data_IF_510381791684
#
_entry.id   IF_510381791684
#
_cell.length_a   1.000
_cell.length_b   1.000
_cell.length_c   1.000
_cell.angle_alpha   90.00
_cell.angle_beta   90.00
_cell.angle_gamma   90.00
#
_symmetry.space_group_name_H-M   'P 1'
#
loop_
_entity.id
_entity.type
_entity.pdbx_description
1 polymer ?
#
# COMPACT_ATOMS: atom_id res chain seq x y z
N UNK A 1 24.93 35.04 -31.92
CA UNK A 1 24.11 35.19 -30.72
C UNK A 1 24.41 34.17 -30.12
N UNK A 2 25.10 34.62 -28.80
CA UNK A 2 25.48 33.71 -27.45
C UNK A 2 23.69 33.19 -27.15
N UNK A 3 23.29 32.32 -27.06
CA UNK A 3 22.34 31.78 -26.23
C UNK A 3 22.78 31.69 -24.71
N UNK A 4 22.15 33.28 -23.87
CA UNK A 4 22.41 32.94 -22.56
C UNK A 4 21.76 31.91 -22.12
N UNK A 5 21.96 30.58 -21.91
CA UNK A 5 21.48 29.40 -21.03
C UNK A 5 21.00 29.91 -19.61
N UNK A 6 19.21 30.69 -20.09
CA UNK A 6 19.02 30.53 -18.20
C UNK A 6 18.96 29.17 -17.76
N UNK A 7 19.38 29.67 -16.70
CA UNK A 7 19.67 28.26 -15.86
C UNK A 7 18.16 28.02 -14.62
N UNK A 8 17.27 26.80 -15.03
CA UNK A 8 16.19 26.85 -14.61
C UNK A 8 16.20 26.10 -13.33
N UNK A 9 14.65 26.22 -12.61
CA UNK A 9 15.16 26.19 -10.73
C UNK A 9 15.62 24.84 -10.97
N UNK A 10 15.36 23.71 -11.91
CA UNK A 10 15.85 22.22 -11.68
C UNK A 10 17.14 22.10 -11.55
N UNK A 11 17.84 23.10 -12.57
CA UNK A 11 19.72 22.59 -12.38
C UNK A 11 19.86 22.93 -11.00
N UNK A 12 19.34 23.87 -9.54
CA UNK A 12 19.86 23.74 -8.77
C UNK A 12 19.59 22.33 -7.71
N UNK A 13 20.42 21.93 -7.13
CA UNK A 13 20.10 20.70 -6.34
C UNK A 13 19.03 20.96 -5.30
N UNK A 14 19.54 22.45 -4.43
CA UNK A 14 18.66 22.42 -3.34
C UNK A 14 16.85 22.52 -3.65
N UNK A 15 16.64 23.50 -5.23
CA UNK A 15 14.85 23.18 -5.13
C UNK A 15 14.98 21.83 -5.65
N UNK A 16 15.55 21.03 -6.29
CA UNK A 16 15.17 19.75 -7.12
C UNK A 16 15.04 18.49 -5.80
N UNK A 17 15.78 18.74 -4.68
CA UNK A 17 15.32 18.32 -3.42
C UNK A 17 14.15 18.88 -2.55
N UNK A 18 14.30 20.30 -2.49
CA UNK A 18 13.10 20.89 -1.66
C UNK A 18 12.15 20.56 -2.38
N UNK A 19 11.77 20.38 -4.03
CA UNK A 19 10.54 19.77 -4.63
C UNK A 19 10.31 18.29 -3.90
N UNK A 20 11.46 17.69 -4.14
CA UNK A 20 11.31 16.18 -3.58
C UNK A 20 10.82 16.18 -2.06
N UNK A 21 11.53 16.73 -1.29
CA UNK A 21 10.80 16.81 0.22
C UNK A 21 9.06 17.37 0.52
N UNK A 22 8.79 18.18 -0.49
CA UNK A 22 7.72 18.47 -0.14
C UNK A 22 6.88 17.43 -1.06
N UNK A 23 6.77 16.89 -2.37
CA UNK A 23 6.02 15.71 -2.81
C UNK A 23 6.16 14.59 -1.88
N UNK A 24 7.26 14.26 -1.21
CA UNK A 24 7.54 12.39 -0.39
C UNK A 24 6.83 13.30 0.72
N UNK A 25 6.65 14.02 1.59
CA UNK A 25 6.32 14.71 2.84
C UNK A 25 5.21 14.15 2.61
N UNK A 26 4.20 14.93 1.25
CA UNK A 26 2.46 14.76 1.22
C UNK A 26 2.27 12.64 0.84
N UNK A 27 3.43 11.96 0.61
CA UNK A 27 3.05 10.60 0.28
C UNK A 27 3.87 9.94 1.60
N UNK A 28 4.63 10.52 2.85
CA UNK A 28 4.36 10.58 3.94
C UNK A 28 3.47 10.29 4.81
N UNK A 29 3.26 11.41 5.11
CA UNK A 29 1.69 11.61 5.73
C UNK A 29 0.70 10.59 4.86
N UNK A 30 0.18 10.17 4.06
CA UNK A 30 -1.12 9.45 3.28
C UNK A 30 -0.28 7.84 3.37
N UNK A 31 0.46 7.62 3.81
CA UNK A 31 1.24 6.10 4.45
C UNK A 31 0.81 6.42 5.42
N UNK A 32 0.84 7.30 6.77
CA UNK A 32 0.59 7.14 7.86
C UNK A 32 -0.78 6.42 8.07
N UNK A 33 -1.66 7.84 6.89
CA UNK A 33 -3.15 7.47 7.14
C UNK A 33 -3.93 5.91 6.70
N UNK A 34 -2.87 5.45 5.72
CA UNK A 34 -3.30 4.50 5.36
C UNK A 34 -3.75 3.13 6.10
N UNK A 35 -2.85 2.99 7.08
CA UNK A 35 -2.35 1.92 8.44
C UNK A 35 -2.59 3.02 9.57
N UNK A 36 -2.99 3.69 10.01
CA UNK A 36 -3.59 4.51 11.02
C UNK A 36 -4.71 3.47 11.92
N UNK A 37 -5.22 2.63 11.85
CA UNK A 37 -6.89 2.06 11.98
C UNK A 37 -5.96 0.61 12.58
N UNK A 38 -5.00 0.18 11.74
CA UNK A 38 -4.28 -1.00 11.58
C UNK A 38 -4.25 -1.52 13.09
N UNK A 39 -2.88 -0.55 13.53
CA UNK A 39 -2.35 -1.11 14.97
C UNK A 39 -3.52 -1.20 16.28
N UNK A 40 -4.94 -0.66 15.70
CA UNK A 40 -5.83 0.14 16.51
C UNK A 40 -6.89 -1.51 16.59
N UNK A 41 -6.80 -2.56 16.17
CA UNK A 41 -8.33 -3.30 15.83
C UNK A 41 -8.99 -3.77 17.06
N UNK A 42 -8.21 -4.17 18.14
CA UNK A 42 -8.79 -4.37 19.39
C UNK A 42 -9.22 -3.13 19.90
N UNK A 43 -8.91 -2.10 20.02
CA UNK A 43 -9.40 -1.09 20.72
C UNK A 43 -10.50 -0.71 19.44
N UNK A 44 -10.80 -0.65 18.13
CA UNK A 44 -12.34 -0.27 17.54
C UNK A 44 -13.03 -1.67 18.47
N UNK A 45 -12.59 -2.67 18.32
CA UNK A 45 -13.50 -3.79 18.67
C UNK A 45 -14.15 -3.42 20.29
N UNK A 46 -13.44 -2.50 20.98
CA UNK A 46 -13.89 -2.35 22.05
C UNK A 46 -14.68 -1.20 22.52
N UNK A 47 -14.11 -0.02 21.79
CA UNK A 47 -14.71 1.41 21.60
C UNK A 47 -15.87 1.33 20.71
N UNK A 48 -15.99 0.58 19.23
CA UNK A 48 -17.00 0.96 18.36
C UNK A 48 -17.53 -0.40 17.74
N UNK A 49 -17.20 -1.59 18.29
CA UNK A 49 -18.27 -2.36 18.42
C UNK A 49 -17.36 -3.49 16.67
N UNK A 50 -15.89 -2.65 16.31
CA UNK A 50 -15.48 -3.35 15.30
C UNK A 50 -15.33 -4.78 15.38
N UNK A 51 -15.96 -5.90 15.03
CA UNK A 51 -15.75 -7.38 14.90
C UNK A 51 -14.68 -7.75 14.03
N UNK A 52 -14.06 -8.78 13.66
CA UNK A 52 -12.81 -9.03 12.77
C UNK A 52 -13.56 -8.88 11.31
N UNK A 53 -14.56 -9.37 11.30
CA UNK A 53 -15.73 -8.80 9.52
C UNK A 53 -15.33 -7.37 9.70
N UNK A 54 -16.22 -6.87 10.33
CA UNK A 54 -15.89 -5.40 10.08
C UNK A 54 -15.11 -4.89 9.99
N UNK A 55 -14.03 -5.00 10.54
CA UNK A 55 -12.51 -4.70 10.27
C UNK A 55 -11.95 -4.95 9.11
N UNK A 56 -11.79 -6.08 8.48
CA UNK A 56 -11.54 -6.79 6.93
C UNK A 56 -12.29 -6.24 6.10
N UNK A 57 -13.42 -5.45 6.07
CA UNK A 57 -14.35 -4.57 5.14
C UNK A 57 -13.85 -3.38 5.23
N UNK A 58 -13.59 -3.01 6.17
CA UNK A 58 -13.13 -1.54 6.58
C UNK A 58 -11.55 -1.45 6.05
N UNK A 59 -10.79 -2.26 5.97
CA UNK A 59 -9.52 -2.25 5.60
C UNK A 59 -9.23 -2.46 4.08
N UNK A 60 -9.99 -3.52 3.50
CA UNK A 60 -10.33 -3.38 2.23
C UNK A 60 -11.24 -2.50 1.48
N UNK A 61 -11.74 -1.64 2.11
CA UNK A 61 -12.73 -0.51 1.39
C UNK A 61 -11.41 0.38 0.52
N UNK A 62 -10.47 0.74 0.94
CA UNK A 62 -9.75 1.80 0.06
C UNK A 62 -9.31 1.72 -1.15
N UNK A 63 -9.24 0.38 -1.91
CA UNK A 63 -8.78 0.33 -3.08
C UNK A 63 -10.15 -0.18 -3.70
N UNK A 64 -11.50 0.31 -3.43
CA UNK A 64 -12.78 -0.03 -3.79
C UNK A 64 -13.12 0.19 -5.31
N UNK A 65 -12.52 1.59 -5.63
CA UNK A 65 -13.13 2.57 -6.62
C UNK A 65 -12.04 2.19 -7.68
N UNK A 66 -11.26 1.66 -7.08
CA UNK A 66 -9.69 1.45 -8.20
C UNK A 66 -10.35 0.21 -8.69
N UNK A 67 -10.81 -0.69 -8.05
CA UNK A 67 -11.08 -1.99 -8.42
C UNK A 67 -12.37 -2.21 -9.56
N UNK A 68 -13.56 -1.32 -9.07
CA UNK A 68 -14.88 -1.39 -9.82
C UNK A 68 -15.52 -0.35 -10.36
N UNK A 69 -14.71 0.82 -10.33
CA UNK A 69 -14.54 2.70 -11.06
C UNK A 69 -13.63 2.58 -12.07
N UNK A 70 -12.43 1.67 -11.79
CA UNK A 70 -11.10 2.18 -12.44
C UNK A 70 -10.66 3.29 -12.65
N UNK A 71 -10.56 3.85 -11.30
CA UNK A 71 -10.54 5.28 -10.95
C UNK A 71 -8.86 5.88 -10.72
N UNK A 72 -8.14 5.05 -11.51
CA UNK A 72 -6.93 4.98 -11.74
C UNK A 72 -6.32 5.73 -12.85
N UNK A 73 -7.39 4.90 -13.80
CA UNK A 73 -7.62 5.46 -15.35
C UNK A 73 -8.28 7.25 -15.75
N UNK A 74 -8.93 7.58 -15.04
CA UNK A 74 -9.76 8.83 -14.58
C UNK A 74 -8.88 10.31 -13.79
N UNK A 75 -7.77 8.85 -12.80
CA UNK A 75 -6.78 10.00 -12.47
C UNK A 75 -5.56 9.84 -13.33
N UNK A 76 -4.94 9.40 -14.39
CA UNK A 76 -4.50 9.73 -15.21
C UNK A 76 -4.57 10.50 -16.66
N UNK A 77 -6.08 10.39 -16.53
CA UNK A 77 -6.79 11.38 -17.28
C UNK A 77 -6.51 12.73 -16.86
N UNK A 78 -7.02 12.83 -15.65
CA UNK A 78 -6.94 14.13 -14.69
C UNK A 78 -5.66 14.61 -14.82
N UNK A 79 -4.73 14.17 -14.32
CA UNK A 79 -3.07 14.35 -14.69
C UNK A 79 -2.36 14.79 -16.08
N UNK A 80 -3.19 13.95 -17.19
CA UNK A 80 -2.40 14.53 -18.62
C UNK A 80 -3.15 15.60 -18.66
N UNK A 81 -4.61 15.86 -18.64
CA UNK A 81 -5.15 17.26 -19.16
C UNK A 81 -4.80 18.39 -17.94
N UNK A 82 -4.78 18.31 -16.66
CA UNK A 82 -4.48 19.48 -16.01
C UNK A 82 -3.25 19.69 -15.51
N UNK A 83 -2.20 18.50 -15.76
CA UNK A 83 -0.56 18.88 -15.07
C UNK A 83 -0.55 18.32 -13.75
N UNK A 84 0.46 18.14 -12.97
CA UNK A 84 1.06 17.79 -11.87
C UNK A 84 0.16 18.87 -10.58
N UNK A 85 0.52 20.22 -11.27
CA UNK A 85 0.26 21.23 -9.79
C UNK A 85 -1.24 20.92 -9.64
N UNK A 86 -2.57 20.95 -10.61
CA UNK A 86 -3.54 20.85 -10.44
C UNK A 86 -4.22 19.48 -9.55
N UNK A 87 -3.59 18.34 -10.01
CA UNK A 87 -3.71 16.92 -9.67
C UNK A 87 -3.23 16.47 -8.53
N UNK A 88 -2.24 17.11 -8.30
CA UNK A 88 -1.62 17.43 -6.42
C UNK A 88 -2.26 17.71 -5.38
N UNK A 89 -2.78 18.86 -5.72
CA UNK A 89 -3.27 20.19 -4.65
C UNK A 89 -4.85 18.81 -4.75
N UNK A 90 -5.35 18.60 -5.66
CA UNK A 90 -6.47 17.81 -6.03
C UNK A 90 -7.09 16.09 -5.09
N UNK A 91 -5.43 15.56 -5.02
CA UNK A 91 -5.22 14.55 -4.52
C UNK A 91 -5.22 14.80 -2.94
N UNK A 92 -4.35 15.84 -2.37
CA UNK A 92 -4.45 16.48 -1.06
C UNK A 92 -5.45 16.39 -0.71
N UNK A 93 -6.49 17.26 -1.27
CA UNK A 93 -7.83 17.74 -0.95
C UNK A 93 -8.58 16.34 -0.84
N UNK A 94 -8.77 15.58 -1.96
CA UNK A 94 -9.62 13.91 -1.52
C UNK A 94 -9.40 13.35 -0.46
N UNK A 95 -7.72 13.29 0.01
CA UNK A 95 -7.34 12.53 0.94
C UNK A 95 -7.51 13.10 2.11
N UNK A 96 -7.71 14.32 2.38
CA UNK A 96 -8.44 15.18 3.75
C UNK A 96 -9.75 14.87 4.02
N UNK A 97 -10.37 15.20 3.03
CA UNK A 97 -11.63 14.93 2.96
C UNK A 97 -12.01 13.72 3.22
N UNK A 98 -11.38 12.33 2.51
CA UNK A 98 -11.68 11.05 3.07
C UNK A 98 -11.23 10.74 4.07
N UNK A 99 -9.45 11.43 4.93
CA UNK A 99 -9.40 10.87 6.20
C UNK A 99 -10.66 11.66 7.13
N UNK A 100 -11.15 13.34 7.10
CA UNK A 100 -11.87 14.11 7.96
C UNK A 100 -12.98 13.06 8.38
N UNK A 101 -13.68 12.36 7.14
CA UNK A 101 -14.52 11.41 7.58
C UNK A 101 -14.61 10.34 8.20
N UNK A 102 -13.35 9.65 7.98
CA UNK A 102 -13.23 8.41 8.51
C UNK A 102 -12.92 9.00 10.23
N UNK A 103 -12.01 10.16 10.68
CA UNK A 103 -11.81 10.47 11.67
C UNK A 103 -13.32 10.60 12.42
N UNK A 104 -14.20 11.84 11.43
CA UNK A 104 -15.61 11.28 12.05
C UNK A 104 -16.38 10.92 12.76
N UNK A 105 -16.28 9.45 11.71
CA UNK A 105 -16.58 7.81 12.01
C UNK A 105 -16.52 7.50 13.03
N UNK A 106 -15.07 7.62 13.47
CA UNK A 106 -14.50 7.10 15.16
C UNK A 106 -14.67 7.86 16.69
N UNK A 107 -15.51 8.76 16.08
CA UNK A 107 -15.63 9.81 17.28
C UNK A 107 -16.58 9.75 17.95
N UNK A 108 -17.43 9.97 19.28
CA UNK A 108 -17.80 9.70 20.36
C UNK A 108 -18.99 10.90 19.74
N UNK A 109 -19.06 11.84 19.35
CA UNK A 109 -19.81 12.55 18.89
C UNK A 109 -20.24 12.25 17.54
N UNK A 110 -20.11 11.14 16.59
CA UNK A 110 -20.77 10.38 15.59
C UNK A 110 -21.90 9.81 16.13
N UNK A 111 -21.33 8.82 17.45
CA UNK A 111 -22.42 8.00 18.12
C UNK A 111 -23.50 8.14 18.76
N UNK A 112 -23.67 9.74 18.82
CA UNK A 112 -25.11 10.05 19.35
C UNK A 112 -26.00 11.12 18.16
N UNK A 113 -24.72 10.81 16.94
CA UNK A 113 -25.78 11.72 16.11
C UNK A 113 -26.81 11.23 15.35
N UNK A 114 -27.62 11.81 14.33
CA UNK A 114 -28.67 11.23 13.75
C UNK A 114 -28.04 10.66 12.13
N UNK A 115 -26.96 11.28 12.23
CA UNK A 115 -25.99 10.23 11.39
C UNK A 115 -26.01 9.03 11.64
N UNK A 116 -25.41 8.37 12.35
CA UNK A 116 -25.39 7.00 13.06
C UNK A 116 -26.56 6.50 12.72
N UNK A 117 -27.52 7.07 13.07
CA UNK A 117 -29.15 6.24 12.89
C UNK A 117 -29.30 6.26 11.63
N UNK A 118 -29.42 7.46 10.91
CA UNK A 118 -29.25 7.31 9.09
C UNK A 118 -28.15 5.61 8.37
N UNK A 119 -26.82 5.81 8.75
CA UNK A 119 -26.17 5.14 8.43
C UNK A 119 -26.23 3.62 9.36
N UNK A 120 -27.03 3.13 9.96
CA UNK A 120 -27.47 2.03 10.71
C UNK A 120 -28.78 1.42 9.85
N UNK A 121 -29.61 2.70 8.89
CA UNK A 121 -30.44 2.20 7.72
C UNK A 121 -30.36 1.90 6.80
N UNK A 122 -29.06 2.42 6.29
CA UNK A 122 -28.52 1.91 4.63
C UNK A 122 -27.08 1.18 4.87
N UNK A 123 -27.06 0.84 3.67
CA UNK A 123 -25.84 -0.35 3.01
C UNK A 123 -25.89 -1.48 3.96
N UNK A 124 -27.07 -2.03 4.09
CA UNK A 124 -27.53 -2.98 4.58
C UNK A 124 -27.89 -4.12 3.44
N UNK A 125 -26.70 -4.84 3.10
CA UNK A 125 -26.80 -6.36 2.10
C UNK A 125 -26.24 -7.19 2.81
N UNK A 126 -27.13 -8.60 1.83
CA UNK A 126 -27.45 -9.19 2.34
C UNK A 126 -26.09 -10.25 2.91
N UNK A 127 -25.79 -10.37 3.72
CA UNK A 127 -24.07 -10.90 4.71
C UNK A 127 -24.74 -12.45 3.32
N UNK A 128 -23.30 -12.51 2.15
CA UNK A 128 -23.05 -13.95 1.66
C UNK A 128 -21.47 -13.65 1.39
N UNK A 129 -21.07 -14.90 1.11
CA UNK A 129 -19.85 -15.18 1.15
C UNK A 129 -19.28 -14.56 -0.80
N UNK A 130 -20.28 -13.96 -1.27
CA UNK A 130 -19.66 -13.48 -2.70
C UNK A 130 -20.26 -11.67 -2.73
N UNK A 131 -20.65 -11.57 -1.48
CA UNK A 131 -20.90 -10.41 -1.26
C UNK A 131 -19.76 -9.59 -1.37
N UNK A 132 -19.32 -8.83 -3.00
CA UNK A 132 -18.31 -8.12 -2.84
C UNK A 132 -18.38 -6.57 -2.93
N UNK A 133 -18.92 -6.05 -1.85
CA UNK A 133 -19.17 -4.78 -1.24
C UNK A 133 -18.47 -4.70 -0.28
N UNK A 134 -18.00 -3.65 0.28
CA UNK A 134 -17.55 -2.90 1.49
C UNK A 134 -18.37 -3.29 2.68
N UNK A 135 -19.76 -3.27 2.76
CA UNK A 135 -20.99 -3.38 3.48
C UNK A 135 -21.79 -3.83 3.59
N UNK A 136 -22.21 -4.70 4.91
CA UNK A 136 -23.12 -5.81 4.93
C UNK A 136 -24.45 -5.65 5.61
N UNK A 137 -25.16 -6.41 6.05
CA UNK A 137 -26.24 -6.27 7.09
C UNK A 137 -25.66 -6.66 8.64
N UNK A 138 -25.77 -5.36 9.34
CA UNK A 138 -25.38 -5.74 10.98
C UNK A 138 -23.81 -5.10 11.15
N UNK A 139 -23.27 -4.43 10.34
CA UNK A 139 -22.00 -4.05 10.43
C UNK A 139 -22.44 -2.42 11.01
N UNK A 140 -21.72 -2.55 11.70
CA UNK A 140 -21.56 -1.36 12.69
C UNK A 140 -21.58 0.03 11.85
N UNK A 141 -22.48 1.08 11.97
CA UNK A 141 -22.64 2.82 11.26
C UNK A 141 -21.13 3.22 11.26
N UNK A 142 -20.14 3.20 12.06
CA UNK A 142 -18.97 4.07 12.44
C UNK A 142 -18.42 2.75 11.30
N UNK A 143 -18.03 1.14 11.48
CA UNK A 143 -17.30 1.24 10.29
C UNK A 143 -17.92 0.99 8.85
N UNK A 144 -19.71 1.35 8.17
CA UNK A 144 -19.73 1.71 7.53
C UNK A 144 -19.22 3.27 6.56
N UNK A 145 -19.43 4.37 7.80
CA UNK A 145 -19.02 5.54 7.16
C UNK A 145 -17.09 5.22 7.24
N UNK A 146 -16.55 5.29 7.71
CA UNK A 146 -15.27 5.05 7.98
C UNK A 146 -14.81 4.24 6.94
N UNK A 147 -15.53 3.65 5.87
CA UNK A 147 -15.08 2.61 5.09
C UNK A 147 -15.37 3.35 3.84
N UNK A 148 -16.61 4.20 3.17
CA UNK A 148 -16.53 5.29 2.99
C UNK A 148 -15.29 6.52 2.69
N UNK A 149 -15.40 7.30 3.64
CA UNK A 149 -14.31 7.64 4.01
C UNK A 149 -12.84 7.34 3.65
N UNK A 150 -12.62 5.87 3.83
CA UNK A 150 -11.23 5.31 3.36
C UNK A 150 -11.42 4.76 1.90
N UNK A 151 -12.18 4.60 1.13
CA UNK A 151 -12.89 4.91 -0.45
C UNK A 151 -12.49 6.36 -1.21
N UNK A 152 -12.88 6.95 -0.57
CA UNK A 152 -12.70 8.24 -1.04
C UNK A 152 -11.18 8.96 -0.44
N UNK A 153 -10.45 8.24 0.35
CA UNK A 153 -8.74 8.59 0.74
C UNK A 153 -7.87 7.44 -0.53
N UNK A 154 -8.68 6.56 -0.85
CA UNK A 154 -7.74 5.36 -1.49
C UNK A 154 -8.09 6.61 -3.10
N UNK A 155 -8.42 7.03 -3.44
CA UNK A 155 -9.04 8.29 -4.80
C UNK A 155 -7.61 9.17 -4.90
N UNK A 156 -7.49 10.01 -3.72
CA UNK A 156 -6.59 10.76 -3.01
C UNK A 156 -5.12 10.00 -3.05
N UNK A 157 -5.17 8.86 -2.76
CA UNK A 157 -3.69 8.32 -2.48
C UNK A 157 -3.32 7.69 -3.76
N UNK A 158 -4.06 7.46 -4.42
CA UNK A 158 -3.74 6.80 -6.25
C UNK A 158 -3.84 7.91 -7.06
N UNK A 159 -3.81 9.02 -6.97
CA UNK A 159 -4.03 10.33 -7.84
C UNK A 159 -2.45 10.86 -7.37
N UNK A 160 -2.14 10.94 -5.73
CA UNK A 160 -1.11 11.52 -5.57
C UNK A 160 0.10 10.61 -5.91
N UNK A 161 0.08 9.33 -6.04
CA UNK A 161 1.13 8.29 -6.21
C UNK A 161 1.67 8.62 -7.85
N UNK A 162 0.56 8.58 -8.71
CA UNK A 162 0.87 8.96 -9.81
C UNK A 162 1.72 10.31 -10.06
N UNK A 163 0.89 10.96 -9.27
CA UNK A 163 1.12 12.84 -9.17
C UNK A 163 2.77 12.99 -9.33
N UNK A 164 3.22 11.94 -7.85
CA UNK A 164 3.96 12.50 -7.34
C UNK A 164 5.74 11.91 -8.41
N UNK A 165 5.59 10.90 -9.28
CA UNK A 165 6.13 10.09 -9.81
C UNK A 165 6.77 10.94 -10.93
N UNK A 166 5.64 11.75 -11.69
CA UNK A 166 5.33 12.46 -12.38
C UNK A 166 6.40 13.37 -12.37
N UNK A 167 5.93 14.23 -11.04
CA UNK A 167 7.17 15.36 -10.67
C UNK A 167 8.13 14.89 -10.10
N UNK A 168 8.69 14.13 -9.72
CA UNK A 168 10.00 13.77 -9.33
C UNK A 168 10.36 13.74 -11.46
N UNK A 169 9.96 12.89 -11.73
CA UNK A 169 10.35 12.92 -13.18
C UNK A 169 10.67 14.14 -13.91
N UNK A 170 9.55 15.07 -13.90
CA UNK A 170 10.15 16.52 -13.93
C UNK A 170 10.71 17.37 -13.36
N UNK A 171 11.36 16.98 -12.41
CA UNK A 171 12.06 17.89 -11.34
C UNK A 171 13.80 17.30 -11.70
N UNK A 172 13.64 16.17 -11.38
CA UNK A 172 15.21 15.13 -12.04
C UNK A 172 15.26 14.66 -13.62
N UNK A 173 14.58 14.82 -14.46
CA UNK A 173 15.56 14.42 -15.76
C UNK A 173 16.26 15.64 -15.94
N UNK A 174 17.67 14.10 -16.72
CA UNK A 174 18.78 14.82 -16.43
C UNK A 174 19.26 14.83 -15.33
N UNK A 175 19.02 14.43 -14.05
CA UNK A 175 19.61 14.59 -13.00
C UNK A 175 19.35 13.55 -12.22
N UNK A 176 19.66 12.95 -10.80
CA UNK A 176 19.57 11.89 -10.20
C UNK A 176 18.38 11.54 -10.03
N UNK A 177 17.49 10.97 -10.95
CA UNK A 177 16.08 10.53 -10.69
C UNK A 177 15.65 9.54 -10.32
N UNK A 178 16.85 8.11 -10.21
CA UNK A 178 16.41 7.14 -9.62
C UNK A 178 16.43 6.99 -8.08
N UNK A 179 17.59 7.77 -7.58
CA UNK A 179 17.98 8.17 -6.14
C UNK A 179 16.83 8.51 -5.60
N UNK A 180 15.69 9.99 -6.38
CA UNK A 180 15.04 10.68 -5.91
C UNK A 180 13.74 9.45 -5.96
N UNK A 181 13.24 8.52 -6.47
CA UNK A 181 12.27 8.18 -6.67
C UNK A 181 12.57 6.89 -5.75
N UNK A 182 14.03 6.28 -5.28
CA UNK A 182 14.16 5.43 -4.15
C UNK A 182 13.90 6.29 -2.76
N UNK A 183 14.38 7.63 -2.32
CA UNK A 183 13.97 7.90 -1.58
C UNK A 183 12.76 8.29 -1.12
N UNK A 184 11.83 9.00 -2.16
CA UNK A 184 10.22 8.91 -1.71
C UNK A 184 9.99 7.59 -1.46
N UNK A 185 10.04 5.87 -2.43
CA UNK A 185 9.91 5.02 -1.55
C UNK A 185 9.93 5.03 -0.51
N UNK A 186 11.23 5.15 0.00
CA UNK A 186 11.56 5.03 1.40
C UNK A 186 11.23 5.82 2.81
N UNK A 187 10.73 6.85 2.53
CA UNK A 187 10.27 7.81 3.06
C UNK A 187 8.49 7.17 3.33
N UNK A 188 8.12 6.77 2.54
CA UNK A 188 6.51 6.37 2.04
C UNK A 188 6.60 5.00 3.79
N UNK A 189 7.77 3.99 3.08
CA UNK A 189 7.43 3.23 4.16
C UNK A 189 8.00 3.70 5.38
N UNK A 190 9.04 4.36 5.54
CA UNK A 190 8.80 5.03 7.04
C UNK A 190 8.05 5.48 7.60
N UNK A 191 7.02 5.83 6.93
CA UNK A 191 5.52 6.37 7.61
C UNK A 191 4.83 5.66 8.21
N UNK A 192 4.97 3.96 7.44
CA UNK A 192 4.20 2.70 7.66
C UNK A 192 5.22 2.20 9.25
N UNK A 193 6.34 2.63 9.36
CA UNK A 193 6.70 2.31 10.28
C UNK A 193 6.49 3.03 11.52
N UNK A 194 6.42 4.68 11.25
CA UNK A 194 6.01 5.36 12.35
C UNK A 194 4.05 5.05 13.04
N UNK A 195 3.92 4.88 11.95
CA UNK A 195 1.71 4.71 12.52
C UNK A 195 2.39 3.47 13.31
N UNK A 196 2.85 2.31 12.82
CA UNK A 196 2.85 1.08 13.54
C UNK A 196 3.20 1.26 15.23
N UNK A 197 4.07 2.27 15.50
CA UNK A 197 4.80 2.32 16.81
C UNK A 197 3.96 3.72 17.33
N UNK A 198 3.53 4.33 16.83
CA UNK A 198 2.74 5.78 17.20
C UNK A 198 1.56 5.39 17.65
N UNK A 199 0.70 5.06 16.57
CA UNK A 199 -0.92 4.88 16.64
C UNK A 199 -1.43 4.20 17.97
N UNK A 200 -0.68 3.17 18.12
CA UNK A 200 -0.61 2.69 19.70
C UNK A 200 -0.77 3.75 21.14
N UNK A 201 0.40 4.37 20.90
CA UNK A 201 0.75 5.11 22.19
C UNK A 201 0.10 6.41 22.26
N UNK A 202 -0.50 6.97 20.91
CA UNK A 202 -1.38 7.68 20.57
C UNK A 202 -2.54 7.69 21.06
N UNK A 203 -3.02 6.71 21.26
CA UNK A 203 -4.25 5.75 21.39
C UNK A 203 -5.00 5.67 22.76
N UNK A 204 -3.22 5.44 23.59
CA UNK A 204 -3.28 5.18 25.12
C UNK A 204 -3.67 6.02 25.83
N UNK A 205 -2.78 7.44 25.34
CA UNK A 205 -3.06 8.30 26.35
C UNK A 205 -4.04 8.65 27.10
N UNK A 206 -4.00 8.94 27.97
CA UNK A 206 -5.59 9.22 28.96
C UNK A 206 -5.86 10.50 28.70
N UNK A 207 -8.01 10.34 28.00
CA UNK A 207 -8.32 9.14 27.98
C UNK A 207 -8.43 8.53 26.97
N UNK A 208 -8.35 7.41 27.17
CA UNK A 208 -8.16 6.45 26.06
C UNK A 208 -9.07 6.09 24.81
N UNK A 209 -8.46 7.01 23.24
CA UNK A 209 -9.24 7.02 22.48
C UNK A 209 -9.09 6.63 21.09
N UNK A 210 -9.55 5.86 20.32
CA UNK A 210 -9.54 5.17 19.22
C UNK A 210 -9.06 6.36 17.77
N UNK A 211 -10.19 7.42 18.41
CA UNK A 211 -10.17 8.18 17.30
C UNK A 211 -8.76 9.77 17.49
N UNK A 212 -8.09 9.77 18.71
CA UNK A 212 -7.26 10.39 18.74
C UNK A 212 -5.70 10.26 17.25
N UNK A 213 -5.50 9.15 17.29
CA UNK A 213 -4.51 8.85 16.17
C UNK A 213 -4.48 9.28 14.93
N UNK A 214 -6.25 9.28 14.70
CA UNK A 214 -6.77 9.52 13.32
C UNK A 214 -7.20 10.92 13.24
N UNK A 215 -7.46 11.64 13.68
CA UNK A 215 -6.96 13.19 14.26
C UNK A 215 -5.84 13.61 14.34
N UNK A 216 -4.66 13.22 14.44
CA UNK A 216 -3.39 13.73 14.51
C UNK A 216 -3.08 13.10 12.82
N UNK A 217 -3.13 11.90 12.62
CA UNK A 217 -2.86 11.85 10.85
C UNK A 217 -3.59 12.66 10.44
N UNK A 218 -5.08 13.08 10.62
CA UNK A 218 -5.80 14.43 9.53
C UNK A 218 -4.41 15.49 9.67
N UNK A 219 -4.12 15.95 10.69
CA UNK A 219 -3.59 17.17 10.79
C UNK A 219 -2.21 17.23 9.76
N UNK A 220 -1.50 16.04 10.16
CA UNK A 220 -0.52 15.23 9.24
C UNK A 220 -0.87 15.45 7.56
N UNK A 221 -2.12 14.87 7.41
CA UNK A 221 -2.32 15.10 5.95
C UNK A 221 -2.80 16.25 5.34
N UNK A 222 -3.36 17.47 6.79
CA UNK A 222 -3.74 19.25 6.06
C UNK A 222 -2.19 19.45 5.83
N UNK A 223 -1.27 19.39 7.03
CA UNK A 223 0.01 19.46 5.84
C UNK A 223 0.43 19.11 4.62
N UNK A 224 0.51 17.97 4.46
CA UNK A 224 0.78 17.22 3.17
C UNK A 224 0.23 18.08 2.39
N UNK A 225 -0.91 18.18 2.44
CA UNK A 225 -1.82 19.38 1.56
C UNK A 225 -1.28 20.56 1.45
N UNK A 226 -0.70 21.06 2.30
CA UNK A 226 0.05 22.42 2.44
C UNK A 226 1.51 22.48 1.48
N UNK A 227 1.89 21.07 1.62
CA UNK A 227 3.24 21.11 0.88
C UNK A 227 2.97 20.87 -0.69
N UNK A 228 1.46 20.13 -0.96
CA UNK A 228 1.33 19.87 -2.43
C UNK A 228 1.07 21.61 -2.79
N UNK A 229 0.38 22.04 -2.02
CA UNK A 229 -0.04 23.73 -2.84
C UNK A 229 1.14 24.34 -2.59
N UNK A 230 2.50 23.86 -1.89
CA UNK A 230 3.86 24.94 -2.13
C UNK A 230 4.06 24.71 -2.97
N UNK A 231 4.64 23.09 -3.20
CA UNK A 231 5.15 22.88 -4.31
C UNK A 231 4.44 23.26 -6.01
N UNK A 232 3.27 23.43 -5.52
CA UNK A 232 2.50 24.10 -6.75
C UNK A 232 3.26 25.19 -7.37
N UNK A 233 3.13 26.38 -6.33
CA UNK A 233 3.92 27.63 -6.47
C UNK A 233 5.41 27.81 -6.90
N UNK A 234 5.83 26.12 -6.50
CA UNK A 234 7.68 25.88 -7.25
C UNK A 234 7.51 26.10 -8.86
N UNK A 235 6.37 24.72 -8.65
CA UNK A 235 6.19 24.51 -10.00
C UNK A 235 5.90 25.40 -11.38
N UNK A 236 5.19 25.92 -10.73
CA UNK A 236 4.96 27.39 -11.43
C UNK A 236 5.83 27.86 -12.13
N UNK A 237 6.24 28.20 -11.34
CA UNK A 237 7.89 29.30 -11.44
C UNK A 237 9.14 28.68 -12.38
N UNK A 238 8.94 26.90 -12.52
CA UNK A 238 9.96 26.14 -12.82
C UNK A 238 9.15 26.09 -14.92
N UNK A 239 7.79 26.18 -14.92
CA UNK A 239 7.06 26.01 -15.95
C UNK A 239 7.40 27.27 -16.79
N UNK A 240 7.13 28.49 -15.94
CA UNK A 240 7.56 29.86 -16.48
C UNK A 240 8.64 30.08 -17.09
N UNK A 241 9.78 28.67 -16.69
CA UNK A 241 11.01 29.05 -17.68
C UNK A 241 11.42 27.38 -18.67
N UNK A 242 10.25 27.51 -19.11
CA UNK A 242 9.92 26.70 -20.57
C UNK A 242 10.49 25.43 -20.00
N UNK A 243 9.74 24.41 -18.72
CA UNK A 243 10.12 23.09 -18.77
C UNK A 243 8.66 22.49 -19.23
N UNK A 244 9.18 20.96 -19.79
CA UNK A 244 8.25 20.62 -20.28
C UNK A 244 7.67 19.65 -19.71
N UNK A 245 6.12 18.81 -19.39
CA UNK A 245 6.04 17.61 -18.74
C UNK A 245 6.29 16.43 -19.82
N UNK A 246 6.89 15.58 -19.61
CA UNK A 246 6.88 14.47 -20.23
C UNK A 246 5.36 13.51 -19.49
N UNK A 247 4.91 13.60 -20.86
CA UNK A 247 3.38 12.58 -21.21
C UNK A 247 3.51 11.35 -20.70
N UNK A 248 3.49 10.27 -20.27
CA UNK A 248 3.41 8.95 -20.04
C UNK A 248 2.35 8.82 -21.43
N UNK A 249 3.18 7.42 -21.98
CA UNK A 249 2.27 7.24 -22.90
C UNK A 249 0.83 6.61 -22.59
N UNK A 250 -0.19 6.88 -22.91
CA UNK A 250 -1.64 7.30 -22.66
C UNK A 250 -2.07 5.28 -22.47
N UNK A 251 -2.61 5.01 -21.46
CA UNK A 251 -3.98 4.21 -21.30
C UNK A 251 -4.37 3.91 -22.48
N UNK A 252 -4.55 2.83 -23.30
CA UNK A 252 -5.50 2.56 -24.41
C UNK A 252 -5.74 1.16 -24.69
N UNK A 253 -7.65 1.23 -24.47
CA UNK A 253 -8.61 0.53 -24.28
C UNK A 253 -8.13 -0.23 -25.23
N UNK A 254 -7.89 -0.56 -26.63
CA UNK A 254 -7.44 -1.20 -27.78
C UNK A 254 -6.28 -2.26 -27.74
N UNK A 255 -6.03 -1.87 -26.54
CA UNK A 255 -4.58 -2.56 -26.27
C UNK A 255 -4.97 -3.81 -25.41
N UNK A 256 -5.91 -3.84 -24.63
CA UNK A 256 -6.42 -4.33 -23.91
C UNK A 256 -6.30 -6.27 -23.83
N UNK A 257 -7.16 -6.34 -24.96
CA UNK A 257 -7.22 -7.43 -25.57
C UNK A 257 -5.68 -8.25 -26.34
N UNK A 258 -5.26 -7.59 -26.19
CA UNK A 258 -3.56 -8.22 -27.07
C UNK A 258 -2.66 -8.27 -25.70
N UNK A 259 -3.06 -7.83 -24.61
CA UNK A 259 -2.28 -7.95 -23.50
C UNK A 259 -2.57 -8.97 -22.95
N UNK A 260 -3.89 -9.01 -22.56
CA UNK A 260 -4.83 -10.43 -21.97
C UNK A 260 -4.44 -11.63 -22.80
N UNK A 261 -4.14 -11.38 -23.77
CA UNK A 261 -3.82 -12.61 -24.55
C UNK A 261 -2.49 -12.98 -23.93
N UNK A 262 -1.69 -12.47 -23.71
CA UNK A 262 0.02 -12.52 -23.53
C UNK A 262 -0.37 -13.39 -21.95
N UNK A 263 0.29 -14.64 -22.37
CA UNK A 263 0.73 -15.57 -21.19
C UNK A 263 1.27 -15.07 -20.09
N UNK A 264 2.57 -14.58 -20.41
CA UNK A 264 3.66 -13.63 -19.88
C UNK A 264 3.06 -12.51 -18.78
N UNK A 265 2.05 -11.84 -19.44
CA UNK A 265 0.79 -10.66 -18.87
C UNK A 265 0.76 -11.56 -17.16
N UNK A 266 -0.06 -12.67 -17.99
CA UNK A 266 -0.85 -13.10 -16.07
C UNK A 266 -0.13 -13.96 -15.41
N UNK A 267 1.18 -14.52 -15.67
CA UNK A 267 2.13 -14.65 -15.08
C UNK A 267 2.20 -14.17 -13.77
N UNK A 268 3.01 -12.82 -14.17
CA UNK A 268 3.32 -11.36 -13.85
C UNK A 268 2.29 -10.59 -12.44
N UNK A 269 0.95 -10.79 -13.56
CA UNK A 269 -0.22 -10.03 -12.65
C UNK A 269 -0.66 -10.93 -11.41
N UNK A 270 -0.69 -12.29 -11.76
CA UNK A 270 -0.75 -13.30 -10.44
C UNK A 270 0.08 -13.69 -9.53
N UNK A 271 1.36 -13.26 -9.71
CA UNK A 271 2.44 -13.16 -8.72
C UNK A 271 2.15 -11.91 -8.54
N UNK A 272 2.07 -10.92 -8.75
CA UNK A 272 1.90 -9.52 -8.38
C UNK A 272 0.91 -10.14 -7.01
N UNK A 273 -0.25 -10.14 -7.54
CA UNK A 273 -1.73 -9.94 -6.62
C UNK A 273 -1.61 -11.34 -5.70
N UNK A 274 -1.22 -12.21 -5.74
CA UNK A 274 -0.54 -12.86 -4.46
C UNK A 274 0.45 -12.32 -3.28
N UNK A 275 1.76 -11.91 -4.03
CA UNK A 275 2.58 -11.21 -3.04
C UNK A 275 2.11 -10.08 -2.23
N UNK A 276 1.47 -9.03 -3.21
CA UNK A 276 0.90 -8.13 -2.42
C UNK A 276 0.29 -8.48 -1.59
N UNK A 277 -0.83 -9.37 -1.96
CA UNK A 277 -2.16 -9.93 -0.98
C UNK A 277 -1.63 -10.74 0.45
N UNK A 278 -0.41 -11.58 0.14
CA UNK A 278 0.31 -11.86 1.21
C UNK A 278 0.66 -10.97 1.96
N UNK A 279 1.33 -9.41 2.00
CA UNK A 279 2.04 -8.70 2.53
C UNK A 279 1.14 -7.51 2.86
N UNK A 280 0.34 -6.88 2.04
CA UNK A 280 -0.15 -5.83 2.89
C UNK A 280 -1.56 -6.15 4.04
N UNK A 281 -2.46 -7.22 3.34
CA UNK A 281 -3.53 -7.40 4.40
C UNK A 281 -2.95 -8.09 6.07
N UNK A 282 -2.05 -8.60 5.55
CA UNK A 282 -1.13 -9.04 6.40
C UNK A 282 -0.81 -7.99 8.00
N UNK A 283 -0.20 -7.15 6.99
CA UNK A 283 -0.02 -6.00 7.85
C UNK A 283 -1.12 -5.32 8.65
N UNK A 284 -2.41 -5.36 8.09
CA UNK A 284 -3.62 -5.02 8.69
C UNK A 284 -3.85 -5.29 9.94
N UNK A 285 -3.13 -7.06 10.43
CA UNK A 285 -3.51 -7.37 11.19
C UNK A 285 -2.41 -8.15 12.25
N UNK A 286 -1.06 -7.37 11.87
CA UNK A 286 -0.02 -8.47 12.42
C UNK A 286 0.21 -7.74 14.10
N UNK A 287 -0.45 -6.44 14.04
CA UNK A 287 -0.37 -5.67 15.46
C UNK A 287 -0.82 -6.45 16.61
N UNK A 288 -2.12 -6.84 16.48
CA UNK A 288 -3.43 -7.76 17.01
C UNK A 288 -2.70 -9.44 17.08
N UNK A 289 -2.43 -9.81 16.21
CA UNK A 289 -1.87 -11.04 16.39
C UNK A 289 -1.01 -11.37 17.09
N UNK A 290 0.45 -9.88 16.80
CA UNK A 290 1.07 -10.38 18.15
C UNK A 290 0.46 -10.09 19.42
N UNK A 291 0.23 -8.97 19.94
CA UNK A 291 -0.70 -9.29 21.07
C UNK A 291 -1.92 -10.82 21.66
N UNK A 292 -1.98 -11.41 20.39
CA UNK A 292 -2.68 -12.62 21.15
C UNK A 292 -2.05 -13.82 21.06
N UNK A 293 -0.96 -13.62 20.43
CA UNK A 293 0.11 -14.95 20.09
C UNK A 293 1.21 -14.26 21.74
N UNK A 294 1.46 -13.66 21.80
CA UNK A 294 2.33 -12.97 22.99
C UNK A 294 2.19 -12.17 23.72
N UNK A 295 0.93 -11.86 24.20
CA UNK A 295 0.11 -11.22 24.92
C UNK A 295 0.93 -9.63 25.08
N UNK A 296 1.43 -9.24 24.50
CA UNK A 296 2.10 -7.71 24.04
C UNK A 296 0.70 -6.71 24.66
N UNK A 297 1.13 -5.18 24.60
CA UNK A 297 0.17 -4.15 24.91
C UNK A 297 0.62 -4.12 23.00
N UNK A 298 -0.65 -3.38 22.35
CA UNK A 298 -0.38 -2.83 21.05
C UNK A 298 0.80 -2.08 20.99
N UNK A 299 1.17 -1.19 21.78
CA UNK A 299 2.29 -0.19 21.72
C UNK A 299 3.66 -1.26 21.73
N UNK A 300 3.89 -2.52 22.58
CA UNK A 300 5.03 -3.12 22.37
C UNK A 300 4.71 -4.72 21.07
N UNK A 301 3.49 -4.66 20.75
CA UNK A 301 3.75 -5.45 19.83
C UNK A 301 3.49 -4.43 18.07
N UNK A 302 3.36 -3.15 18.48
CA UNK A 302 3.88 -2.07 17.59
C UNK A 302 5.22 -1.85 17.33
N UNK A 303 5.88 -1.50 18.44
CA UNK A 303 7.87 -1.62 18.43
C UNK A 303 8.21 -2.83 17.89
N UNK A 304 7.66 -3.68 18.00
CA UNK A 304 8.38 -5.35 17.66
C UNK A 304 7.85 -5.07 16.28
N UNK A 305 6.66 -4.87 15.79
CA UNK A 305 6.48 -4.88 13.92
C UNK A 305 6.64 -3.47 13.19
N UNK A 306 7.11 -2.52 13.98
CA UNK A 306 7.83 -1.48 12.78
C UNK A 306 9.79 -1.87 12.17
N UNK A 307 9.91 -2.53 12.60
CA UNK A 307 11.12 -3.10 12.49
C UNK A 307 10.90 -4.05 10.97
N UNK A 308 9.65 -4.34 10.80
CA UNK A 308 9.38 -4.71 9.32
C UNK A 308 9.13 -3.62 8.10
N UNK A 309 8.84 -2.56 8.12
CA UNK A 309 8.69 -1.44 7.39
C UNK A 309 10.23 -0.95 7.19
N UNK A 310 10.70 -0.54 7.87
CA UNK A 310 12.00 0.24 8.01
C UNK A 310 12.85 -0.62 7.89
N UNK A 311 12.67 -2.22 7.85
CA UNK A 311 14.31 -2.90 7.56
C UNK A 311 13.87 -3.05 6.27
N UNK A 312 12.55 -3.12 5.45
CA UNK A 312 12.78 -3.25 4.12
C UNK A 312 13.01 -2.01 3.24
N UNK A 313 12.36 -0.93 3.68
CA UNK A 313 13.07 0.21 3.13
C UNK A 313 14.46 0.53 3.36
N UNK A 314 15.58 0.09 4.46
CA UNK A 314 16.80 0.16 4.38
C UNK A 314 17.28 -0.89 3.08
N UNK A 315 16.60 -2.23 3.30
CA UNK A 315 17.46 -3.39 2.02
C UNK A 315 17.27 -3.31 1.08
N UNK A 316 16.15 -3.00 0.48
CA UNK A 316 15.63 -2.24 -0.83
C UNK A 316 16.73 -2.08 -1.86
N UNK A 317 17.55 -0.74 -1.79
CA UNK A 317 18.26 -0.34 -2.53
C UNK A 317 19.22 -1.61 -2.66
N UNK A 318 20.22 -2.16 -1.76
CA UNK A 318 20.68 -2.81 -1.40
C UNK A 318 20.49 -4.46 -2.57
N UNK A 319 19.57 -5.05 -2.52
CA UNK A 319 18.83 -6.12 -3.41
C UNK A 319 18.49 -5.61 -4.84
N UNK A 320 18.04 -4.21 -4.74
CA UNK A 320 18.09 -3.32 -6.32
C UNK A 320 19.31 -3.41 -7.17
N UNK A 321 20.42 -3.14 -6.03
CA UNK A 321 21.67 -2.99 -6.74
C UNK A 321 22.57 -4.28 -7.09
N UNK A 322 21.73 -5.05 -6.04
CA UNK A 322 22.41 -6.31 -6.43
C UNK A 322 21.57 -7.62 -7.77
N UNK A 323 20.76 -7.50 -8.18
CA UNK A 323 19.90 -7.60 -9.19
C UNK A 323 19.91 -6.97 -10.43
N UNK A 324 20.92 -5.76 -10.50
CA UNK A 324 21.29 -4.49 -11.27
C UNK A 324 22.46 -5.09 -11.84
N UNK A 325 23.27 -5.92 -11.13
CA UNK A 325 24.67 -6.40 -11.42
C UNK A 325 24.51 -7.68 -11.77
N UNK A 326 23.81 -8.29 -11.24
CA UNK A 326 24.01 -10.20 -10.97
C UNK A 326 22.78 -10.89 -11.46
N UNK A 327 21.58 -9.61 -11.79
CA UNK A 327 20.53 -10.80 -12.40
C UNK A 327 19.83 -11.75 -11.26
N UNK A 328 19.12 -12.10 -11.94
CA UNK A 328 18.72 -13.85 -11.55
C UNK A 328 17.36 -13.32 -10.81
N UNK A 329 16.54 -12.55 -11.51
CA UNK A 329 15.03 -12.18 -11.19
C UNK A 329 14.08 -12.93 -10.43
N UNK A 330 14.13 -13.96 -11.50
CA UNK A 330 13.55 -15.16 -11.62
C UNK A 330 13.50 -15.88 -10.00
N UNK A 331 14.68 -16.21 -9.96
CA UNK A 331 15.29 -17.08 -8.63
C UNK A 331 15.17 -16.00 -7.40
N UNK A 332 15.30 -15.05 -7.40
CA UNK A 332 15.00 -13.92 -6.20
C UNK A 332 13.51 -14.00 -6.20
N UNK A 333 12.76 -14.09 -7.28
CA UNK A 333 10.93 -13.75 -6.38
C UNK A 333 10.43 -15.32 -5.99
N UNK A 334 11.48 -16.75 -6.20
CA UNK A 334 11.17 -17.77 -5.86
C UNK A 334 11.39 -17.94 -4.41
N UNK A 335 12.61 -17.18 -4.21
CA UNK A 335 13.46 -17.13 -3.12
C UNK A 335 12.79 -16.44 -1.93
N UNK A 336 12.00 -15.10 -2.57
CA UNK A 336 10.88 -14.26 -2.08
C UNK A 336 9.88 -15.07 -1.16
N UNK A 337 9.11 -15.80 -2.32
CA UNK A 337 8.29 -16.59 -1.59
C UNK A 337 8.22 -17.52 -0.72
N UNK A 338 9.24 -18.54 -1.01
CA UNK A 338 10.33 -19.48 0.31
C UNK A 338 9.86 -18.75 1.70
N UNK A 339 10.93 -17.44 1.48
CA UNK A 339 10.92 -16.44 2.92
C UNK A 339 9.65 -16.21 3.53
N UNK A 340 8.12 -16.21 2.18
CA UNK A 340 7.51 -15.64 2.83
C UNK A 340 6.74 -16.86 3.44
N UNK A 341 6.84 -18.22 2.73
CA UNK A 341 5.96 -19.10 3.65
C UNK A 341 6.56 -19.67 4.62
N UNK A 342 7.72 -19.39 4.84
CA UNK A 342 8.14 -19.81 6.15
C UNK A 342 8.26 -18.84 7.43
N UNK A 343 7.92 -17.44 6.99
CA UNK A 343 7.40 -16.51 7.88
C UNK A 343 6.12 -16.65 8.46
N UNK A 344 5.36 -16.84 7.59
CA UNK A 344 3.91 -17.25 7.99
C UNK A 344 3.84 -18.04 8.60
N UNK A 345 4.09 -19.70 8.41
CA UNK A 345 4.15 -20.71 8.94
C UNK A 345 5.04 -20.45 10.45
N UNK A 346 5.66 -20.12 10.63
CA UNK A 346 6.49 -19.81 11.71
C UNK A 346 5.13 -18.63 12.73
N UNK A 347 4.85 -17.50 12.29
CA UNK A 347 3.59 -17.02 12.66
C UNK A 347 2.31 -17.93 12.81
N UNK A 348 2.32 -18.77 12.08
CA UNK A 348 1.02 -20.26 12.32
C UNK A 348 1.14 -20.98 13.62
N UNK A 349 2.51 -21.43 13.76
CA UNK A 349 2.73 -22.57 14.60
C UNK A 349 4.00 -22.19 15.99
N UNK A 350 5.22 -21.59 15.25
CA UNK A 350 5.96 -21.87 16.22
C UNK A 350 6.17 -20.92 17.41
N UNK A 351 5.66 -18.82 16.40
CA UNK A 351 5.57 -18.12 17.74
C UNK A 351 4.08 -18.36 18.94
N UNK A 352 3.09 -18.90 18.23
CA UNK A 352 2.08 -19.51 19.53
C UNK A 352 2.72 -20.36 20.44
N UNK A 353 3.34 -21.51 19.94
CA UNK A 353 3.96 -22.42 20.70
C UNK A 353 5.16 -22.07 22.05
N UNK A 354 6.27 -21.39 21.11
CA UNK A 354 7.60 -20.65 22.03
C UNK A 354 7.15 -19.30 22.96
N UNK A 355 5.99 -18.70 22.54
CA UNK A 355 6.50 -16.89 22.68
C UNK A 355 7.12 -16.32 22.44
N UNK A 356 8.20 -17.11 21.49
CA UNK A 356 9.68 -16.13 21.33
C UNK A 356 9.42 -14.97 20.94
N UNK A 357 10.24 -13.97 21.59
CA UNK A 357 9.95 -12.25 20.76
C UNK A 357 11.34 -12.42 19.67
N UNK A 358 12.17 -13.17 20.24
CA UNK A 358 13.82 -13.28 19.25
C UNK A 358 13.08 -14.33 17.81
N UNK A 359 12.28 -15.24 18.13
CA UNK A 359 11.93 -16.31 16.62
C UNK A 359 10.93 -15.12 15.66
N UNK A 360 10.09 -14.65 16.57
CA UNK A 360 9.24 -13.18 15.94
C UNK A 360 9.75 -12.04 15.55
N UNK A 361 10.90 -11.43 15.50
CA UNK A 361 12.00 -10.66 15.13
C UNK A 361 12.39 -11.47 13.84
N UNK A 362 13.00 -12.64 14.16
CA UNK A 362 13.21 -13.58 12.79
C UNK A 362 12.80 -13.47 12.00
N UNK A 363 11.34 -14.05 12.41
CA UNK A 363 10.18 -14.09 11.32
C UNK A 363 10.04 -12.55 10.56
N UNK A 364 9.96 -11.67 11.43
CA UNK A 364 9.98 -9.90 10.63
C UNK A 364 10.77 -9.83 9.85
N UNK A 365 11.89 -9.93 9.98
CA UNK A 365 13.35 -9.55 9.06
C UNK A 365 12.98 -10.81 8.24
N UNK A 366 12.83 -11.76 8.20
CA UNK A 366 12.53 -12.99 6.69
C UNK A 366 11.42 -12.20 6.21
N UNK A 367 10.27 -11.98 6.46
CA UNK A 367 9.19 -11.03 5.77
C UNK A 367 9.80 -9.79 5.25
N UNK A 368 10.53 -8.92 5.91
CA UNK A 368 10.91 -7.53 5.27
C UNK A 368 12.51 -8.09 4.27
N UNK A 369 12.77 -8.61 4.24
CA UNK A 369 13.43 -9.44 2.96
C UNK A 369 12.79 -9.88 1.95
N UNK A 370 12.00 -10.88 2.19
CA UNK A 370 10.87 -11.09 1.22
C UNK A 370 10.31 -10.40 0.50
N UNK A 371 9.59 -9.33 1.18
CA UNK A 371 8.86 -8.03 0.40
C UNK A 371 9.86 -6.84 -0.34
N UNK A 372 11.12 -7.06 0.52
CA UNK A 372 11.99 -6.38 -0.47
C UNK A 372 12.73 -6.75 -2.03
N UNK A 373 12.80 -8.18 -1.84
CA UNK A 373 13.64 -9.24 -2.87
C UNK A 373 12.33 -9.12 -3.90
N UNK A 374 11.06 -9.42 -4.12
CA UNK A 374 9.87 -9.26 -4.71
C UNK A 374 9.44 -8.37 -5.57
N UNK A 375 9.41 -6.99 -5.07
CA UNK A 375 9.29 -6.07 -5.77
C UNK A 375 10.39 -5.58 -6.80
N UNK A 376 11.80 -5.67 -6.12
CA UNK A 376 12.84 -5.23 -6.63
C UNK A 376 13.39 -6.42 -8.05
N UNK A 377 12.92 -7.75 -7.76
CA UNK A 377 12.65 -8.33 -8.96
C UNK A 377 11.82 -8.09 -10.09
N UNK A 378 10.24 -7.95 -9.88
CA UNK A 378 9.83 -8.53 -10.31
C UNK A 378 9.02 -7.25 -11.24
N UNK A 379 9.31 -5.99 -11.01
CA UNK A 379 8.75 -4.68 -11.43
C UNK A 379 9.85 -4.68 -12.89
N UNK A 380 11.11 -4.61 -12.53
CA UNK A 380 12.20 -4.56 -14.30
C UNK A 380 11.69 -5.73 -14.76
N UNK A 381 11.31 -6.86 -14.51
CA UNK A 381 11.24 -7.97 -14.86
C UNK A 381 9.46 -7.62 -16.48
N UNK A 382 9.04 -6.84 -16.00
CA UNK A 382 8.03 -6.77 -16.85
C UNK A 382 8.22 -5.95 -18.48
N UNK A 383 9.31 -5.08 -18.19
CA UNK A 383 9.72 -4.91 -19.50
C UNK A 383 10.42 -5.73 -20.48
N UNK A 384 10.88 -6.75 -19.90
CA UNK A 384 11.51 -7.82 -20.30
C UNK A 384 10.37 -9.14 -21.09
N UNK A 385 9.26 -8.50 -20.55
CA UNK A 385 7.98 -9.90 -21.17
C UNK A 385 7.41 -9.02 -21.93
N UNK A 386 6.86 -8.17 -22.08
CA UNK A 386 5.94 -6.95 -22.63
C UNK A 386 6.50 -6.45 -23.28
N UNK A 387 5.85 -6.15 -25.04
CA UNK A 387 6.69 -5.36 -25.82
C UNK A 387 6.26 -3.97 -25.24
N UNK A 388 7.29 -2.85 -24.89
CA UNK A 388 7.44 -1.36 -24.96
C UNK A 388 6.21 -0.93 -24.94
N UNK A 389 5.40 -0.74 -26.10
CA UNK A 389 4.49 -0.22 -27.30
C UNK A 389 3.50 -0.70 -25.98
N UNK A 390 3.14 -1.11 -25.00
CA UNK A 390 1.80 -1.84 -24.64
C UNK A 390 2.10 -1.66 -23.14
N UNK A 391 3.23 -1.47 -22.28
CA UNK A 391 4.27 -1.03 -21.29
C UNK A 391 2.96 -0.28 -20.10
N UNK A 392 2.93 0.68 -20.34
CA UNK A 392 1.90 1.97 -20.07
C UNK A 392 0.68 0.82 -19.55
N UNK A 393 0.13 0.38 -20.86
CA UNK A 393 -1.45 -0.45 -21.28
C UNK A 393 -0.99 -1.39 -19.92
N UNK A 394 0.20 -2.28 -19.78
CA UNK A 394 0.23 -3.15 -18.90
C UNK A 394 0.44 -3.47 -17.54
N UNK A 395 1.13 -2.13 -17.18
CA UNK A 395 1.63 -1.83 -16.05
C UNK A 395 0.12 -1.50 -15.33
N UNK A 396 -0.82 -0.59 -15.92
CA UNK A 396 -2.15 -0.03 -15.13
C UNK A 396 -2.94 -1.38 -14.80
N UNK A 397 -2.71 -2.19 -15.87
CA UNK A 397 -4.11 -3.68 -15.79
C UNK A 397 -3.27 -4.69 -14.69
N UNK A 398 -1.87 -4.61 -14.35
CA UNK A 398 -1.36 -5.22 -13.05
C UNK A 398 -1.49 -4.58 -12.10
N UNK A 399 -1.33 -3.15 -11.81
CA UNK A 399 -1.58 -2.72 -10.62
C UNK A 399 -3.50 -2.91 -10.72
N UNK A 400 -4.44 -2.87 -11.19
CA UNK A 400 -5.76 -2.93 -11.12
C UNK A 400 -6.52 -4.71 -10.74
N UNK A 401 -5.27 -5.55 -11.09
CA UNK A 401 -5.29 -7.09 -10.75
C UNK A 401 -4.94 -7.15 -9.05
N UNK A 402 -3.34 -6.20 -9.03
CA UNK A 402 -3.17 -6.11 -8.23
C UNK A 402 -4.18 -5.55 -6.46
N UNK A 403 -5.30 -4.79 -6.82
CA UNK A 403 -5.91 -4.06 -6.59
C UNK A 403 -7.13 -5.23 -6.17
N UNK A 404 -7.37 -5.74 -6.56
CA UNK A 404 -8.02 -6.98 -6.57
C UNK A 404 -8.30 -7.85 -5.19
N UNK A 405 -6.88 -7.59 -5.44
CA UNK A 405 -6.23 -8.72 -3.66
C UNK A 405 -6.36 -7.90 -2.68
N UNK A 406 -6.05 -6.54 -2.74
CA UNK A 406 -5.77 -5.40 -1.80
C UNK A 406 -7.53 -5.54 -0.98
N UNK A 407 -8.03 -5.72 -2.39
CA UNK A 407 -9.90 -5.43 -1.48
C UNK A 407 -9.96 -6.66 -1.12
N UNK A 408 -10.07 -7.69 -1.72
CA UNK A 408 -10.63 -9.04 -0.87
C UNK A 408 -9.89 -9.58 0.06
N UNK A 409 -8.53 -9.92 -0.14
CA UNK A 409 -8.19 -10.45 0.85
C UNK A 409 -8.46 -9.67 2.62
N UNK A 410 -7.92 -8.64 2.83
CA UNK A 410 -8.26 -7.90 4.54
C UNK A 410 -9.95 -8.63 4.66
N UNK A 411 -11.06 -8.63 3.71
CA UNK A 411 -11.99 -8.99 3.90
C UNK A 411 -12.42 -10.77 4.05
N UNK A 412 -11.68 -11.49 3.11
CA UNK A 412 -11.18 -12.59 3.42
C UNK A 412 -10.76 -12.95 5.08
N UNK A 413 -9.77 -12.53 5.18
CA UNK A 413 -8.68 -12.39 6.72
C UNK A 413 -9.97 -12.73 8.02
N UNK A 414 -10.95 -10.74 7.77
CA UNK A 414 -11.89 -10.90 8.80
C UNK A 414 -12.58 -11.68 9.01
N UNK A 415 -12.97 -12.66 8.19
CA UNK A 415 -14.43 -13.47 8.00
C UNK A 415 -13.38 -14.80 8.24
N UNK A 416 -12.27 -15.22 8.14
CA UNK A 416 -11.73 -16.13 8.44
C UNK A 416 -11.80 -16.06 10.38
N UNK A 417 -10.43 -15.05 10.13
CA UNK A 417 -10.27 -15.13 11.84
C UNK A 417 -11.76 -14.97 12.41
N UNK A 418 -13.00 -14.36 12.36
CA UNK A 418 -14.28 -14.99 12.92
C UNK A 418 -14.87 -15.79 12.86
N UNK A 419 -14.80 -16.59 12.13
CA UNK A 419 -15.27 -18.31 12.01
C UNK A 419 -14.20 -19.43 12.34
N UNK A 420 -13.14 -18.94 12.82
CA UNK A 420 -12.13 -19.39 13.48
C UNK A 420 -12.16 -19.34 15.02
N UNK A 421 -12.78 -17.89 15.11
CA UNK A 421 -12.97 -18.11 16.60
C UNK A 421 -14.25 -17.47 17.50
N UNK A 422 -15.08 -18.68 17.25
CA UNK A 422 -16.81 -18.68 17.64
C UNK A 422 -16.92 -18.48 19.14
N UNK A 423 -17.35 -17.23 19.17
CA UNK A 423 -17.43 -16.81 20.89
C UNK A 423 -16.59 -16.17 21.70
N UNK A 424 -15.62 -16.32 21.09
CA UNK A 424 -14.10 -15.39 21.33
C UNK A 424 -14.29 -13.84 21.32
N UNK A 425 -14.88 -12.76 22.69
CA UNK A 425 -15.13 -11.73 22.65
C UNK A 425 -14.34 -10.86 22.95
N UNK A 426 -13.32 -11.26 23.61
CA UNK A 426 -11.48 -10.48 23.98
C UNK A 426 -11.40 -10.71 22.52
N UNK A 427 -10.94 -9.18 22.07
CA UNK A 427 -10.18 -9.59 21.05
C UNK A 427 -8.60 -9.52 21.10
N UNK A 428 -8.02 -9.59 22.04
CA UNK A 428 -6.38 -10.18 22.26
C UNK A 428 -6.18 -11.60 22.88
N UNK A 429 -7.36 -12.34 22.53
CA UNK A 429 -7.52 -13.45 22.48
C UNK A 429 -7.77 -14.73 21.15
N UNK A 430 -7.83 -14.11 19.94
CA UNK A 430 -7.96 -14.50 18.74
C UNK A 430 -7.05 -15.50 18.11
N UNK A 431 -7.09 -16.90 17.80
CA UNK A 431 -6.35 -17.27 17.30
C UNK A 431 -6.24 -17.61 15.35
N UNK A 432 -5.07 -17.03 15.40
CA UNK A 432 -4.34 -16.72 14.37
C UNK A 432 -3.96 -17.64 13.14
N UNK A 433 -3.99 -18.68 13.72
CA UNK A 433 -3.38 -20.29 12.95
C UNK A 433 -4.18 -20.35 12.03
N UNK A 434 -5.21 -20.04 11.33
CA UNK A 434 -5.53 -20.57 10.04
C UNK A 434 -5.61 -19.54 9.14
N UNK A 435 -5.62 -17.75 9.57
CA UNK A 435 -5.54 -16.89 9.00
C UNK A 435 -4.27 -17.07 8.48
N UNK A 436 -2.71 -17.06 9.46
CA UNK A 436 -1.68 -17.48 8.98
C UNK A 436 -1.43 -18.51 8.05
N UNK A 437 -1.97 -19.39 8.37
CA UNK A 437 -1.77 -20.56 7.28
C UNK A 437 -2.39 -20.35 5.69
N UNK A 438 -4.00 -19.70 5.65
CA UNK A 438 -4.28 -18.55 4.51
C UNK A 438 -2.94 -17.46 3.34
N UNK A 439 -2.23 -17.07 4.63
CA UNK A 439 -1.19 -16.41 3.97
C UNK A 439 0.13 -17.10 3.23
N UNK A 440 0.58 -18.29 4.26
CA UNK A 440 1.15 -19.37 3.60
C UNK A 440 0.86 -19.76 2.50
N UNK A 441 -0.39 -19.91 2.03
CA UNK A 441 -0.79 -20.34 1.13
C UNK A 441 -0.69 -19.54 -0.24
N UNK A 442 -0.79 -18.23 -0.35
CA UNK A 442 -0.35 -17.41 -1.09
C UNK A 442 1.22 -17.79 -2.10
N UNK A 443 1.86 -17.91 -0.51
CA UNK A 443 3.17 -17.97 -0.57
C UNK A 443 3.38 -19.39 -1.42
N UNK A 444 2.88 -20.34 -1.20
CA UNK A 444 2.81 -21.87 -2.36
C UNK A 444 2.36 -21.26 -3.86
N UNK A 445 1.24 -20.46 -3.83
CA UNK A 445 0.85 -20.71 -4.97
C UNK A 445 2.25 -19.77 -5.80
N UNK A 446 2.31 -18.59 -5.07
CA UNK A 446 3.65 -17.37 -6.10
C UNK A 446 4.82 -17.93 -6.06
N UNK A 447 5.26 -19.33 -5.40
CA UNK A 447 6.57 -19.83 -5.53
C UNK A 447 6.16 -21.01 -6.40
N UNK A 448 4.80 -21.63 -7.14
CA UNK A 448 4.58 -22.54 -8.39
C UNK A 448 4.79 -21.78 -9.71
N UNK A 449 3.84 -20.30 -9.20
CA UNK A 449 4.11 -19.05 -10.14
C UNK A 449 5.44 -18.72 -10.38
N UNK A 450 6.56 -18.91 -9.87
CA UNK A 450 8.08 -18.55 -9.80
C UNK A 450 8.88 -19.49 -10.25
N UNK A 451 8.60 -20.46 -9.95
CA UNK A 451 9.03 -21.67 -10.83
C UNK A 451 8.86 -21.72 -12.12
N UNK A 452 7.31 -21.57 -12.50
CA UNK A 452 6.91 -21.87 -13.97
C UNK A 452 7.47 -20.51 -14.68
N UNK A 453 7.67 -19.47 -14.22
CA UNK A 453 8.15 -18.02 -15.08
C UNK A 453 9.77 -18.48 -15.45
N UNK A 454 10.43 -19.24 -14.50
CA UNK A 454 11.93 -19.49 -14.87
C UNK A 454 11.51 -20.69 -15.95
N UNK A 455 11.58 -21.50 -15.51
CA UNK A 455 11.06 -22.41 -16.84
C UNK A 455 10.64 -21.92 -18.19
N UNK A 456 9.70 -21.06 -18.05
CA UNK A 456 9.21 -20.06 -19.70
C UNK A 456 10.22 -19.42 -19.64
N UNK A 457 10.81 -18.27 -18.87
CA UNK A 457 12.44 -17.76 -19.25
C UNK A 457 13.37 -18.22 -19.82
N UNK A 458 13.47 -19.73 -19.17
CA UNK A 458 14.32 -20.37 -19.96
C UNK A 458 14.22 -21.37 -21.16
N UNK A 459 12.70 -21.22 -21.61
CA UNK A 459 12.58 -21.51 -23.28
C UNK A 459 12.55 -20.62 -23.94
N UNK A 460 11.71 -19.54 -23.48
CA UNK A 460 11.37 -17.89 -24.06
C UNK A 460 12.69 -17.34 -24.36
N UNK A 461 13.88 -17.53 -23.48
CA UNK A 461 15.02 -16.55 -23.97
C UNK A 461 14.73 -15.31 -23.37
N UNK A 462 13.75 -14.63 -22.20
CA UNK A 462 13.84 -13.24 -21.89
C UNK A 462 14.36 -12.54 -20.94
N UNK A 463 15.98 -13.37 -20.24
CA UNK A 463 16.60 -12.80 -19.87
C UNK A 463 16.17 -12.18 -18.59
N UNK A 464 15.50 -12.81 -17.79
CA UNK A 464 15.36 -12.39 -16.44
C UNK A 464 15.82 -13.05 -15.48
N UNK A 465 17.04 -13.73 -15.54
CA UNK A 465 17.82 -14.52 -15.07
C UNK A 465 19.92 -13.25 -15.66
N UNK A 466 19.45 -12.71 -16.23
CA UNK A 466 20.21 -11.99 -17.19
C UNK A 466 20.39 -10.71 -15.87
N UNK A 467 21.99 -9.71 -15.51
CA UNK A 467 21.63 -8.55 -15.32
C UNK A 467 21.10 -7.56 -15.96
N UNK A 468 20.73 -6.42 -15.47
CA UNK A 468 20.14 -5.41 -16.31
C UNK A 468 21.11 -4.22 -16.76
N UNK A 469 22.57 -4.43 -15.55
CA UNK A 469 23.37 -3.45 -15.94
C UNK A 469 24.54 -4.62 -17.06
N UNK A 470 24.30 -4.58 -18.19
CA UNK A 470 26.23 -4.96 -18.68
C UNK A 470 27.22 -4.49 -18.25
N UNK A 471 28.04 -5.42 -17.83
CA UNK A 471 29.11 -4.95 -17.82
C UNK A 471 30.26 -4.93 -18.84
#
# INVERSE_FOLDING_TARGET
MVETFQKKLSDSAAWRWTALVLLASAMFFGYIFVDILSPLKDLLQIQRGWDSVAFGHYAGSEPFLNVFVFFLIFAGIILDKMGVRFTAILSGSVMVLGAAINWYAVTDSFETSGLKTFMDGILNLPSSWWNVTPWYEGMPASAKLAAIGFMIFGCGTEMAGITVSRGIVKWFTGHEMALAMGVEMAIARVGVAVVMLGAPVLAHLTPVSVSRPVAFSLVLLCIGLMCFITYGFMDKKLDAQGAKEEKDDPFKVKDIGKILSLRMFWVVALLCVLYYSAIFPFQKYAINMLQCDLGFTASQAGLVFFVFPLGAAAITPFLGNYLDHKGKGATMMILGAILMIVCHLTFAFVVPATQSVIITYLAIILLGISFSLVPAAMWPSVPKLIDNKLLGSAYALIFWIQNIGLYAFPMIIGSVLAACNPGVTDPTKLDYTVPMCLFASLGVFALFLGIYLKVLDKKGGYGLEEPNIKS
#
